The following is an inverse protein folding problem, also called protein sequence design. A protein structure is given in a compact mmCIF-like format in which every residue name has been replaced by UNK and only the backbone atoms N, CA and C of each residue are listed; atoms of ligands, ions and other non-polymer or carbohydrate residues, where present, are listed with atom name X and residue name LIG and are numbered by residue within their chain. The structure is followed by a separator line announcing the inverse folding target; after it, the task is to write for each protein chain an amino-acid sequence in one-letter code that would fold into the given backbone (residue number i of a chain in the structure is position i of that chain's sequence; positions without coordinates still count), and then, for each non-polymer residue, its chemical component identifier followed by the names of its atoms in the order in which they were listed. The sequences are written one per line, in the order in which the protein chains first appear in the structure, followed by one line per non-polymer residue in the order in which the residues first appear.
data_IF_410426359588
#
_entry.id   IF_410426359588
#
_cell.length_a   1.000
_cell.length_b   1.000
_cell.length_c   1.000
_cell.angle_alpha   90.00
_cell.angle_beta   90.00
_cell.angle_gamma   90.00
#
_symmetry.space_group_name_H-M   'P 1'
#
loop_
_entity.id
_entity.type
_entity.pdbx_description
1 polymer ?
#
# COMPACT_ATOMS: atom_id res chain seq x y z
N UNK A 1 -2.38 -23.44 -21.60
CA UNK A 1 -2.81 -22.66 -20.27
C UNK A 1 -1.84 -21.46 -20.01
N UNK A 2 -2.87 -20.27 -19.64
CA UNK A 2 -2.31 -18.98 -19.27
C UNK A 2 -2.38 -18.62 -17.58
N UNK A 3 -1.51 -18.19 -17.24
CA UNK A 3 -1.23 -18.35 -15.70
C UNK A 3 -0.90 -16.42 -15.32
N UNK A 4 -1.15 -15.82 -14.20
CA UNK A 4 -0.86 -14.54 -13.88
C UNK A 4 -0.30 -14.67 -12.64
N UNK A 5 0.52 -14.14 -11.76
CA UNK A 5 1.38 -14.11 -10.62
C UNK A 5 0.57 -12.28 -9.96
N UNK A 6 -0.12 -12.58 -8.92
CA UNK A 6 -0.07 -11.42 -7.96
C UNK A 6 0.66 -11.45 -6.89
N UNK A 7 1.27 -10.62 -6.65
CA UNK A 7 1.98 -10.44 -5.31
C UNK A 7 1.63 -9.25 -3.92
N UNK A 8 1.44 -9.59 -3.17
CA UNK A 8 0.98 -8.86 -2.20
C UNK A 8 2.45 -8.36 -1.00
N UNK A 9 2.55 -6.87 -0.93
CA UNK A 9 3.59 -6.74 0.12
C UNK A 9 3.16 -6.15 1.36
N UNK A 10 2.75 -7.29 2.33
CA UNK A 10 1.81 -6.45 3.47
C UNK A 10 2.68 -6.01 4.46
N UNK A 11 2.25 -5.37 5.13
CA UNK A 11 3.20 -4.93 6.58
C UNK A 11 4.01 -6.18 7.61
N UNK A 12 3.81 -6.74 7.47
CA UNK A 12 4.62 -8.42 8.07
C UNK A 12 5.07 -9.70 7.39
N UNK A 13 4.46 -9.38 6.09
CA UNK A 13 4.57 -10.68 5.23
C UNK A 13 4.52 -9.60 3.77
N UNK A 14 5.02 -10.84 2.83
CA UNK A 14 4.77 -10.73 1.21
C UNK A 14 4.52 -11.89 1.06
N UNK A 15 2.95 -12.19 0.33
CA UNK A 15 2.59 -13.24 -0.20
C UNK A 15 2.50 -13.23 -1.76
N UNK A 16 2.55 -14.17 -2.71
CA UNK A 16 2.49 -14.76 -3.81
C UNK A 16 1.44 -15.47 -3.91
N UNK A 17 0.38 -15.20 -5.40
CA UNK A 17 -0.63 -16.38 -5.64
C UNK A 17 -0.19 -16.49 -7.06
N UNK A 18 0.21 -17.70 -7.69
CA UNK A 18 0.39 -17.99 -8.95
C UNK A 18 -1.41 -18.63 -9.20
N UNK A 19 -2.19 -18.07 -10.41
CA UNK A 19 -3.12 -18.40 -10.49
C UNK A 19 -3.81 -18.44 -11.91
N UNK A 20 -4.46 -19.93 -12.26
CA UNK A 20 -4.70 -20.22 -13.83
C UNK A 20 -5.69 -19.08 -14.42
N UNK A 21 -5.99 -18.63 -15.82
CA UNK A 21 -7.27 -17.99 -16.43
C UNK A 21 -8.62 -18.37 -15.84
N UNK A 22 -8.87 -19.50 -14.68
CA UNK A 22 -10.09 -20.02 -14.17
C UNK A 22 -9.93 -19.08 -12.86
N UNK A 23 -9.01 -18.32 -12.15
CA UNK A 23 -9.09 -18.12 -10.93
C UNK A 23 -8.74 -19.22 -10.00
N UNK A 24 -8.20 -20.28 -10.13
CA UNK A 24 -7.73 -21.54 -9.60
C UNK A 24 -6.53 -21.09 -8.77
N UNK A 25 -6.14 -20.92 -7.86
CA UNK A 25 -4.61 -20.94 -7.08
C UNK A 25 -3.77 -22.25 -7.55
N UNK A 26 -2.69 -22.03 -8.12
CA UNK A 26 -2.11 -23.02 -8.48
C UNK A 26 -0.76 -22.92 -7.42
N UNK A 27 0.03 -22.45 -7.03
CA UNK A 27 0.75 -22.23 -5.87
C UNK A 27 0.82 -21.14 -5.43
N UNK A 28 1.11 -21.07 -3.92
CA UNK A 28 1.20 -19.91 -3.15
C UNK A 28 2.12 -20.54 -2.07
N UNK A 29 2.85 -19.01 -1.86
CA UNK A 29 3.75 -18.69 -1.06
C UNK A 29 3.75 -17.22 -0.20
N UNK A 30 4.25 -17.54 1.20
CA UNK A 30 4.31 -16.29 2.09
C UNK A 30 5.44 -16.36 2.98
N UNK A 31 6.15 -14.56 2.76
CA UNK A 31 7.89 -14.89 3.82
C UNK A 31 7.55 -13.76 4.54
N UNK A 32 7.73 -13.68 6.07
CA UNK A 32 7.03 -12.91 6.80
C UNK A 32 8.60 -11.87 7.51
N UNK A 33 8.46 -10.36 8.27
CA UNK A 33 9.42 -10.12 7.70
C UNK A 33 8.95 -9.26 9.17
N UNK A 34 10.01 -8.35 10.04
CA UNK A 34 9.53 -7.67 11.35
C UNK A 34 9.35 -5.96 10.56
N UNK A 35 8.53 -5.36 11.37
CA UNK A 35 8.32 -4.23 11.18
C UNK A 35 9.30 -3.24 12.46
N UNK A 36 9.73 -2.30 12.15
CA UNK A 36 11.19 -1.94 13.17
C UNK A 36 9.77 -0.99 13.52
N UNK A 37 9.87 -0.82 15.04
CA UNK A 37 9.42 0.80 15.89
C UNK A 37 9.99 0.96 16.87
N UNK A 38 10.97 2.06 16.72
CA UNK A 38 12.00 2.07 17.24
C UNK A 38 12.00 3.19 18.20
N UNK A 39 10.65 3.56 18.43
CA UNK A 39 10.26 4.88 19.37
C UNK A 39 8.62 4.29 18.93
N UNK A 40 8.03 4.86 20.39
CA UNK A 40 6.36 5.20 20.01
C UNK A 40 5.93 6.38 19.19
N UNK A 41 4.77 5.05 18.41
CA UNK A 41 4.47 5.63 17.40
C UNK A 41 5.22 5.71 15.82
N UNK A 42 6.84 5.50 16.60
CA UNK A 42 7.57 4.88 14.96
C UNK A 42 7.06 3.89 14.35
N UNK A 43 6.81 3.73 13.17
CA UNK A 43 6.75 2.19 12.38
C UNK A 43 7.88 2.37 10.88
N UNK A 44 8.63 2.24 10.80
CA UNK A 44 9.42 2.15 9.65
C UNK A 44 10.27 0.38 9.04
N UNK A 45 10.59 0.63 7.78
CA UNK A 45 10.97 -0.60 7.14
C UNK A 45 11.82 -0.46 5.95
N UNK A 46 13.04 -0.92 6.01
CA UNK A 46 14.31 -1.10 4.57
C UNK A 46 13.28 -1.42 3.72
N UNK A 47 13.51 -0.94 2.77
CA UNK A 47 12.65 -1.78 1.46
C UNK A 47 13.43 -3.05 0.49
N UNK A 48 15.04 -3.51 1.25
CA UNK A 48 15.00 -4.30 0.80
C UNK A 48 14.31 -5.72 1.28
N UNK A 49 13.96 -5.44 2.85
CA UNK A 49 13.20 -6.71 3.19
C UNK A 49 12.01 -6.87 2.39
N UNK A 50 11.17 -5.90 1.55
CA UNK A 50 10.31 -6.53 0.71
C UNK A 50 10.94 -6.86 -1.07
N UNK A 51 11.84 -5.99 -1.15
CA UNK A 51 12.68 -6.86 -2.73
C UNK A 51 13.01 -8.54 -2.66
N UNK A 52 13.60 -8.66 -1.27
CA UNK A 52 13.84 -9.97 -0.90
C UNK A 52 12.66 -11.17 -0.84
N UNK A 53 11.99 -10.62 -0.06
CA UNK A 53 10.36 -11.54 0.79
C UNK A 53 9.44 -11.76 -1.27
N UNK A 54 9.82 -10.31 -2.12
CA UNK A 54 9.46 -10.95 -3.20
C UNK A 54 9.90 -12.06 -4.35
N UNK A 55 11.38 -12.03 -4.05
CA UNK A 55 11.92 -12.99 -5.38
C UNK A 55 11.47 -14.23 -4.28
N UNK A 56 11.40 -14.31 -2.84
CA UNK A 56 11.09 -15.77 -2.01
C UNK A 56 10.04 -16.37 -2.43
N UNK A 57 9.09 -15.67 -2.82
CA UNK A 57 7.99 -15.73 -2.78
C UNK A 57 7.40 -16.18 -3.92
N UNK A 58 8.03 -15.50 -5.40
CA UNK A 58 7.99 -15.72 -6.61
C UNK A 58 8.53 -16.80 -7.16
N UNK A 59 9.76 -17.05 -6.36
CA UNK A 59 10.43 -17.98 -6.91
C UNK A 59 9.97 -19.73 -5.98
N UNK A 60 9.69 -19.56 -5.07
CA UNK A 60 8.97 -20.24 -4.52
C UNK A 60 7.60 -20.97 -5.07
N UNK A 61 6.71 -20.06 -5.61
CA UNK A 61 6.00 -20.18 -6.93
C UNK A 61 5.91 -20.92 -7.80
N UNK A 62 7.12 -20.22 -8.97
CA UNK A 62 7.54 -20.86 -9.74
C UNK A 62 8.08 -22.45 -9.35
N UNK A 63 8.99 -22.66 -8.33
CA UNK A 63 9.27 -23.84 -8.11
C UNK A 63 8.48 -25.14 -7.58
N UNK A 64 7.34 -24.79 -6.87
CA UNK A 64 6.20 -25.33 -6.60
C UNK A 64 5.03 -25.80 -7.94
N UNK A 65 5.33 -25.16 -8.37
CA UNK A 65 4.38 -25.48 -9.89
C UNK A 65 4.92 -26.27 -11.30
N UNK A 66 6.06 -25.99 -11.06
CA UNK A 66 7.34 -26.86 -12.29
C UNK A 66 6.70 -26.42 -13.48
N UNK A 67 5.92 -25.41 -13.64
CA UNK A 67 5.71 -24.69 -15.20
C UNK A 67 6.74 -23.96 -16.36
N UNK A 68 6.58 -24.15 -17.23
CA UNK A 68 7.43 -23.20 -18.21
C UNK A 68 7.61 -21.90 -18.15
N UNK A 69 8.29 -21.38 -17.74
CA UNK A 69 8.56 -19.69 -17.74
C UNK A 69 7.70 -18.84 -18.59
N UNK A 70 6.92 -19.21 -20.07
CA UNK A 70 6.59 -18.72 -20.93
C UNK A 70 4.94 -18.79 -20.69
N UNK A 71 4.55 -19.71 -19.68
CA UNK A 71 3.30 -19.77 -19.33
C UNK A 71 2.68 -18.52 -18.40
N UNK A 72 3.38 -17.77 -17.71
CA UNK A 72 2.98 -16.67 -16.95
C UNK A 72 3.06 -15.92 -17.52
N UNK A 73 1.70 -14.97 -17.95
CA UNK A 73 1.40 -14.17 -18.61
C UNK A 73 1.43 -12.48 -17.99
N UNK A 74 1.66 -12.36 -17.13
CA UNK A 74 1.88 -11.13 -16.44
C UNK A 74 2.17 -11.66 -14.63
N UNK A 75 2.90 -10.43 -14.31
CA UNK A 75 3.40 -10.27 -12.86
C UNK A 75 2.89 -8.39 -12.52
N UNK A 76 2.00 -8.75 -11.36
CA UNK A 76 1.33 -7.52 -10.65
C UNK A 76 1.98 -7.38 -9.16
N UNK A 77 2.42 -6.29 -8.92
CA UNK A 77 2.97 -6.18 -7.25
C UNK A 77 1.83 -5.14 -6.64
N UNK A 78 0.86 -5.69 -5.34
CA UNK A 78 0.51 -4.36 -4.68
C UNK A 78 1.39 -4.15 -3.12
N UNK A 79 1.04 -3.18 -2.61
CA UNK A 79 2.09 -3.08 -1.16
C UNK A 79 1.11 -2.12 -0.78
N UNK A 80 1.70 -2.14 0.64
CA UNK A 80 1.28 -1.29 2.03
C UNK A 80 1.41 -0.06 1.20
N UNK A 81 0.84 0.85 1.87
CA UNK A 81 1.60 2.43 1.49
C UNK A 81 1.99 2.67 2.63
N UNK A 82 2.75 3.31 1.50
CA UNK A 82 4.41 3.76 2.20
C UNK A 82 4.48 5.09 2.99
N UNK A 83 3.69 5.44 3.12
CA UNK A 83 3.76 7.27 3.74
C UNK A 83 4.61 8.06 2.96
N UNK A 84 5.47 8.55 3.11
CA UNK A 84 6.15 9.57 2.40
C UNK A 84 6.97 9.27 1.14
N UNK A 85 6.73 7.42 0.95
CA UNK A 85 7.80 7.07 -0.07
C UNK A 85 9.05 6.53 0.27
N UNK A 86 9.99 5.93 -0.21
CA UNK A 86 11.07 5.42 -0.07
C UNK A 86 11.98 6.65 -0.72
N UNK A 87 12.53 7.23 0.22
CA UNK A 87 13.77 8.39 -0.14
C UNK A 87 14.85 7.41 -0.82
N UNK A 88 15.11 8.03 -2.11
CA UNK A 88 16.11 7.03 -2.54
C UNK A 88 16.88 8.33 -3.82
N UNK A 89 18.30 7.85 -3.85
CA UNK A 89 19.42 8.91 -4.33
C UNK A 89 19.14 8.66 -5.97
N UNK A 90 19.99 9.63 -6.80
CA UNK A 90 19.69 9.57 -8.15
C UNK A 90 20.51 7.90 -8.92
N UNK A 91 21.20 7.03 -7.77
CA UNK A 91 20.94 5.67 -8.28
C UNK A 91 19.47 4.66 -8.06
N UNK A 92 18.57 5.05 -7.24
CA UNK A 92 17.48 4.70 -6.80
C UNK A 92 18.05 4.09 -5.63
N UNK A 93 19.35 3.96 -4.88
CA UNK A 93 19.41 3.63 -3.72
C UNK A 93 18.65 3.93 -2.71
N UNK A 94 18.28 3.16 -1.63
CA UNK A 94 17.21 3.78 -1.13
C UNK A 94 18.80 4.77 0.83
N UNK A 95 18.01 5.93 0.97
CA UNK A 95 18.79 6.68 1.94
C UNK A 95 18.20 6.84 3.18
N UNK A 96 16.79 6.11 3.14
CA UNK A 96 16.12 6.25 4.79
C UNK A 96 15.36 5.28 4.54
N UNK A 97 14.65 4.40 6.34
CA UNK A 97 13.83 3.30 6.29
C UNK A 97 12.34 4.22 5.60
N UNK A 98 11.50 3.23 4.87
CA UNK A 98 10.38 3.62 4.27
C UNK A 98 9.75 4.24 5.80
N UNK A 99 8.81 5.04 5.72
CA UNK A 99 7.63 5.61 7.16
C UNK A 99 6.58 5.20 6.67
N UNK A 100 6.39 3.83 7.18
CA UNK A 100 5.10 3.42 6.61
C UNK A 100 3.64 4.30 7.21
N UNK A 101 2.99 3.20 6.74
CA UNK A 101 1.56 3.61 6.98
C UNK A 101 0.40 3.94 8.83
N UNK A 102 1.65 3.06 9.79
CA UNK A 102 1.41 3.07 10.96
C UNK A 102 2.50 4.23 11.20
N UNK A 103 3.61 4.45 10.84
CA UNK A 103 3.66 5.84 11.51
C UNK A 103 3.28 7.20 11.90
N UNK A 104 3.26 7.95 12.80
CA UNK A 104 2.40 8.74 13.22
C UNK A 104 3.85 10.20 13.76
N UNK A 105 5.12 9.97 13.51
CA UNK A 105 6.07 10.91 14.12
C UNK A 105 5.66 12.32 13.91
N UNK A 106 5.08 12.89 12.63
CA UNK A 106 5.18 14.10 11.53
C UNK A 106 4.02 14.80 12.41
N UNK A 107 3.92 14.80 14.03
CA UNK A 107 2.93 16.05 14.56
C UNK A 107 3.02 17.04 14.25
N UNK A 108 4.51 17.35 14.60
CA UNK A 108 4.33 19.11 14.18
C UNK A 108 4.94 19.69 13.11
N UNK A 109 4.67 18.11 12.09
CA UNK A 109 4.69 18.73 10.71
C UNK A 109 2.93 18.92 10.24
N UNK A 110 2.22 18.04 10.68
CA UNK A 110 0.69 18.45 10.77
C UNK A 110 0.70 19.86 11.03
N UNK A 111 0.90 20.49 12.36
CA UNK A 111 0.97 21.69 13.26
C UNK A 111 1.16 22.80 11.92
N UNK A 112 2.49 22.56 11.59
CA UNK A 112 3.07 23.47 10.70
C UNK A 112 2.35 24.02 9.16
N UNK A 113 1.68 22.72 8.56
CA UNK A 113 0.75 22.66 7.58
C UNK A 113 -0.95 23.43 8.10
N UNK A 114 -0.81 23.16 9.38
CA UNK A 114 -2.51 23.72 9.79
C UNK A 114 -2.17 25.24 9.88
N UNK A 115 -1.15 25.74 10.35
CA UNK A 115 -0.70 27.28 10.23
C UNK A 115 -0.24 27.93 8.96
N UNK A 116 0.34 27.28 8.24
CA UNK A 116 1.12 27.77 7.10
C UNK A 116 0.27 27.80 5.55
N UNK A 117 -0.43 26.63 5.57
CA UNK A 117 -0.83 26.04 4.10
C UNK A 117 -2.64 26.32 3.98
N UNK A 118 -2.95 26.86 3.07
CA UNK A 118 -4.46 27.19 2.41
C UNK A 118 -4.95 25.54 2.86
N UNK A 119 -6.00 25.42 3.86
CA UNK A 119 -6.23 24.33 4.07
C UNK A 119 -7.66 24.08 3.53
N UNK A 120 -8.61 25.18 2.85
CA UNK A 120 -9.77 25.08 1.98
C UNK A 120 -9.02 24.50 1.00
N UNK A 121 -7.82 24.95 0.16
CA UNK A 121 -7.40 25.06 -0.62
C UNK A 121 -6.84 23.53 -1.31
N UNK A 122 -5.68 22.81 -0.13
CA UNK A 122 -5.26 21.60 -0.26
C UNK A 122 -6.39 20.70 0.12
N UNK A 123 -7.53 20.64 0.64
CA UNK A 123 -8.72 19.98 0.41
C UNK A 123 -9.49 19.85 -0.76
N UNK A 124 -9.65 20.84 -1.68
CA UNK A 124 -10.07 20.92 -2.86
C UNK A 124 -9.59 20.02 -3.35
N UNK A 125 -8.13 20.28 -3.71
CA UNK A 125 -7.10 19.65 -4.70
C UNK A 125 -7.21 18.07 -4.39
N UNK A 126 -6.82 17.71 -2.84
CA UNK A 126 -6.09 16.37 -2.73
C UNK A 126 -7.24 15.91 -2.32
N UNK A 127 -8.53 16.12 -2.08
CA UNK A 127 -9.27 15.35 -1.54
C UNK A 127 -9.19 14.99 0.40
N UNK A 128 -8.13 15.09 0.60
CA UNK A 128 -7.46 14.30 1.91
C UNK A 128 -7.23 15.72 2.93
N UNK A 129 -7.30 15.31 4.64
CA UNK A 129 -6.82 15.76 5.40
C UNK A 129 -5.75 15.98 5.49
N UNK A 130 -5.52 16.93 6.45
CA UNK A 130 -4.24 17.24 7.30
C UNK A 130 -3.86 16.24 8.53
N UNK A 131 -3.41 15.48 8.19
CA UNK A 131 -2.89 14.39 9.56
C UNK A 131 -1.36 13.34 9.18
N UNK A 132 -0.95 12.49 10.52
CA UNK A 132 0.28 12.11 10.49
C UNK A 132 0.14 10.48 9.30
N UNK A 133 -0.81 10.62 9.50
CA UNK A 133 -1.40 9.15 8.61
C UNK A 133 -0.45 9.55 6.97
N UNK A 134 -0.90 10.88 6.31
CA UNK A 134 -0.33 11.37 5.18
C UNK A 134 1.10 11.38 4.57
N UNK A 135 1.43 11.28 3.52
CA UNK A 135 2.72 10.97 3.18
C UNK A 135 3.50 12.05 2.82
N UNK A 136 2.69 12.92 2.96
CA UNK A 136 3.26 14.94 2.73
C UNK A 136 3.57 15.28 3.65
N UNK A 137 3.21 15.18 5.29
CA UNK A 137 3.75 15.77 6.31
C UNK A 137 4.81 14.74 6.73
N UNK A 138 5.00 13.26 6.56
CA UNK A 138 6.06 12.42 6.79
C UNK A 138 7.68 12.82 5.94
N UNK A 139 6.85 13.53 4.24
CA UNK A 139 7.85 14.23 3.44
C UNK A 139 8.47 15.30 4.27
N UNK A 140 7.94 15.99 4.65
CA UNK A 140 8.03 17.58 5.38
C UNK A 140 9.07 17.11 7.06
N UNK A 141 8.84 15.91 7.64
CA UNK A 141 9.36 15.78 8.93
C UNK A 141 10.66 14.94 8.57
N UNK A 142 10.90 14.22 6.96
CA UNK A 142 12.18 14.04 6.67
C UNK A 142 13.32 15.39 5.70
N UNK A 143 12.43 16.10 5.81
CA UNK A 143 12.89 17.59 5.18
C UNK A 143 13.63 18.09 6.03
N UNK A 144 12.92 18.57 7.50
CA UNK A 144 12.81 19.18 8.82
C UNK A 144 14.44 18.47 9.46
N UNK A 145 13.78 17.20 9.53
CA UNK A 145 14.37 16.48 10.97
C UNK A 145 15.94 15.56 9.97
N UNK A 146 15.55 15.37 8.98
CA UNK A 146 17.00 14.61 8.35
C UNK A 146 17.37 15.38 6.59
N UNK A 147 17.81 16.64 7.22
CA UNK A 147 17.93 17.41 5.69
C UNK A 147 18.74 16.92 4.69
N UNK A 148 19.98 15.89 5.53
CA UNK A 148 21.10 15.81 4.69
C UNK A 148 20.83 14.59 3.96
N UNK A 149 19.60 13.55 4.02
CA UNK A 149 18.94 12.35 3.45
C UNK A 149 17.71 13.34 2.67
N UNK A 150 17.11 14.31 3.06
CA UNK A 150 16.27 15.32 2.01
C UNK A 150 17.00 15.35 1.03
N UNK A 151 18.39 16.56 1.07
CA UNK A 151 19.31 17.03 0.18
C UNK A 151 19.39 15.86 -0.83
N UNK A 152 20.22 14.45 -1.09
CA UNK A 152 20.53 13.60 -1.61
C UNK A 152 19.34 12.83 -2.34
N UNK A 153 17.67 13.26 -2.00
CA UNK A 153 17.06 12.48 -2.46
C UNK A 153 16.73 13.16 -3.96
N UNK A 154 16.77 12.07 -4.82
CA UNK A 154 15.93 12.25 -5.69
C UNK A 154 14.61 11.62 -6.32
N UNK A 155 13.88 10.49 -5.56
CA UNK A 155 12.91 10.28 -5.75
C UNK A 155 12.20 10.44 -4.45
N UNK A 156 10.70 10.10 -4.21
CA UNK A 156 10.06 9.34 -2.80
C UNK A 156 9.48 8.37 -3.67
N UNK A 157 9.45 7.16 -3.33
CA UNK A 157 8.72 5.83 -4.65
C UNK A 157 8.31 5.31 -3.48
N UNK A 158 6.37 5.09 -3.72
CA UNK A 158 5.95 3.61 -3.44
C UNK A 158 6.53 2.70 -3.29
N UNK A 159 6.41 1.24 -1.97
CA UNK A 159 6.92 0.48 -2.03
C UNK A 159 6.95 -0.27 -3.41
N UNK A 160 5.40 -0.80 -3.67
CA UNK A 160 5.83 -1.01 -5.30
C UNK A 160 5.94 -0.37 -6.67
N UNK A 161 6.34 0.78 -6.51
CA UNK A 161 7.26 1.21 -7.22
C UNK A 161 8.29 1.13 -7.46
N UNK A 162 9.08 1.02 -6.26
CA UNK A 162 10.65 0.87 -6.18
C UNK A 162 10.78 -0.76 -6.24
N UNK A 163 10.18 -1.56 -5.71
CA UNK A 163 9.92 -3.25 -6.30
C UNK A 163 10.55 -3.45 -7.74
N UNK A 164 9.53 -2.66 -8.64
CA UNK A 164 9.40 -2.49 -9.61
C UNK A 164 9.98 -2.18 -10.49
N UNK A 165 10.82 -0.73 -10.10
CA UNK A 165 11.67 -0.61 -10.60
C UNK A 165 13.26 -1.48 -10.33
N UNK A 166 13.50 -1.87 -9.24
CA UNK A 166 14.21 -3.03 -9.11
C UNK A 166 14.26 -3.96 -9.83
N UNK A 167 13.08 -4.44 -10.06
CA UNK A 167 12.41 -5.63 -11.04
C UNK A 167 13.12 -5.37 -12.38
N UNK A 168 12.58 -4.31 -13.22
CA UNK A 168 12.34 -3.95 -14.65
C UNK A 168 13.59 -2.76 -15.03
N UNK A 169 14.24 -2.15 -14.31
CA UNK A 169 14.48 -0.19 -14.30
C UNK A 169 14.08 0.59 -14.47
N UNK A 170 12.76 0.47 -14.91
CA UNK A 170 11.44 1.22 -15.39
C UNK A 170 11.15 2.27 -14.07
N UNK A 171 11.31 3.58 -14.35
CA UNK A 171 10.55 3.95 -12.90
C UNK A 171 8.84 4.56 -13.31
N UNK A 172 8.18 3.70 -12.69
CA UNK A 172 6.63 4.26 -12.49
C UNK A 172 6.03 4.81 -11.24
N UNK A 173 5.10 5.39 -11.06
CA UNK A 173 4.18 5.15 -10.06
C UNK A 173 2.70 5.18 -10.08
N UNK A 174 2.06 4.21 -9.95
CA UNK A 174 0.66 4.19 -10.03
C UNK A 174 -0.47 5.19 -9.27
N UNK A 175 -1.12 5.20 -9.99
CA UNK A 175 -2.10 6.33 -9.32
C UNK A 175 -2.79 6.07 -7.83
N UNK A 176 -2.64 5.05 -7.36
CA UNK A 176 -3.37 4.48 -6.26
C UNK A 176 -2.62 5.01 -5.30
N UNK A 177 -1.12 4.66 -5.24
CA UNK A 177 -0.20 5.16 -4.71
C UNK A 177 0.58 6.40 -4.55
N UNK A 178 0.25 7.25 -5.74
CA UNK A 178 0.54 8.64 -5.95
C UNK A 178 -0.54 9.22 -5.06
N UNK A 179 -2.21 8.72 -5.07
CA UNK A 179 -3.03 9.71 -4.57
C UNK A 179 -2.46 9.47 -3.01
N UNK A 180 -2.40 8.19 -2.69
CA UNK A 180 -2.66 7.92 -1.05
C UNK A 180 -1.43 8.47 -0.55
N UNK A 181 -0.28 8.95 -1.12
CA UNK A 181 0.53 9.94 -0.33
C UNK A 181 0.19 11.21 0.26
N UNK A 182 -1.20 11.58 -0.14
CA UNK A 182 -2.38 13.09 0.04
C UNK A 182 -1.15 13.97 0.14
N UNK A 183 -1.82 15.27 -0.02
CA UNK A 183 -1.40 16.59 0.24
C UNK A 183 -0.56 17.04 -1.11
N UNK A 184 -0.05 16.36 -2.19
CA UNK A 184 0.40 16.71 -2.95
C UNK A 184 0.05 16.14 -4.51
N UNK A 185 -1.23 15.96 -4.55
CA UNK A 185 -1.43 14.70 -5.57
C UNK A 185 -2.89 15.41 -5.83
N UNK A 186 -3.03 15.76 -7.27
CA UNK A 186 -4.53 16.38 -7.59
C UNK A 186 -5.31 15.67 -8.07
N UNK A 187 -6.74 15.00 -7.30
CA UNK A 187 -7.23 14.08 -7.30
C UNK A 187 -7.77 14.15 -8.84
N UNK A 188 -8.18 15.62 -9.29
CA UNK A 188 -9.11 15.97 -9.69
C UNK A 188 -8.14 15.79 -11.54
N UNK A 189 -6.78 16.35 -11.46
CA UNK A 189 -6.14 16.45 -12.83
C UNK A 189 -5.73 14.62 -12.75
N UNK A 190 -5.26 14.07 -11.39
CA UNK A 190 -4.65 12.85 -11.15
C UNK A 190 -3.42 13.00 -12.10
N UNK A 191 -3.10 13.65 -10.83
CA UNK A 191 -1.33 14.29 -11.45
C UNK A 191 -0.42 14.62 -10.22
N UNK A 192 0.53 14.88 -10.29
CA UNK A 192 1.46 15.55 -8.93
C UNK A 192 0.68 17.14 -9.12
N UNK A 193 0.12 17.77 -8.23
CA UNK A 193 0.22 19.09 -7.72
C UNK A 193 1.33 19.91 -7.81
N UNK A 194 1.63 20.88 -8.53
CA UNK A 194 2.66 21.68 -8.66
C UNK A 194 2.45 23.09 -7.49
N UNK A 195 0.75 23.33 -7.62
CA UNK A 195 0.62 24.17 -6.27
C UNK A 195 0.97 24.04 -4.83
N UNK A 196 0.11 22.41 -4.35
CA UNK A 196 0.61 21.86 -3.31
C UNK A 196 1.61 21.74 -2.74
N UNK A 197 2.69 21.56 -4.20
CA UNK A 197 4.49 20.81 -3.99
C UNK A 197 5.12 22.46 -3.88
N UNK A 198 4.51 23.39 -4.39
CA UNK A 198 5.26 24.64 -4.04
C UNK A 198 4.94 25.35 -2.59
N UNK A 199 3.55 25.26 -2.23
CA UNK A 199 2.95 25.05 -0.57
C UNK A 199 3.50 24.53 0.23
N UNK A 200 3.83 23.32 -0.12
CA UNK A 200 4.77 22.67 0.99
C UNK A 200 6.00 22.84 1.12
N UNK A 201 6.27 24.09 -0.04
CA UNK A 201 7.97 23.45 0.07
C UNK A 201 8.73 22.14 -0.54
N UNK A 202 7.89 21.25 -1.33
CA UNK A 202 8.52 20.38 -1.78
C UNK A 202 8.57 20.28 -2.98
N UNK A 203 9.96 20.01 -3.59
CA UNK A 203 10.39 20.08 -5.06
C UNK A 203 10.05 19.03 -5.74
N UNK A 204 8.96 19.21 -6.64
CA UNK A 204 8.72 18.66 -7.93
C UNK A 204 9.33 17.92 -8.55
N UNK A 205 10.32 17.93 -8.40
CA UNK A 205 11.39 17.03 -9.19
C UNK A 205 11.57 15.23 -8.44
N UNK A 206 11.48 15.21 -7.07
CA UNK A 206 11.00 14.06 -6.16
C UNK A 206 9.65 13.18 -6.39
N UNK A 207 9.06 13.51 -6.98
CA UNK A 207 8.09 12.88 -7.82
C UNK A 207 8.29 12.79 -9.16
N UNK A 208 8.08 11.30 -9.45
CA UNK A 208 8.29 10.33 -10.51
C UNK A 208 7.43 11.05 -11.81
N UNK A 209 7.84 11.53 -12.71
CA UNK A 209 6.44 11.76 -13.69
C UNK A 209 5.84 11.46 -14.46
N UNK A 210 6.56 9.59 -14.51
CA UNK A 210 5.35 8.55 -15.01
C UNK A 210 4.75 7.56 -14.40
N UNK A 211 3.56 8.38 -14.63
CA UNK A 211 2.15 8.11 -13.68
C UNK A 211 1.47 6.98 -14.83
N UNK A 212 1.02 6.00 -14.04
CA UNK A 212 0.65 5.26 -14.94
C UNK A 212 -0.61 4.29 -13.91
N UNK A 213 -2.13 3.29 -15.05
CA UNK A 213 -2.77 3.06 -14.24
C UNK A 213 -2.32 1.48 -13.82
N UNK A 214 -2.88 1.18 -12.87
CA UNK A 214 -2.61 -0.48 -12.14
C UNK A 214 -2.61 -1.30 -12.98
N UNK A 215 -3.68 -1.97 -13.99
CA UNK A 215 -3.28 -2.95 -15.21
C UNK A 215 -2.20 -2.15 -15.92
N UNK A 216 -1.63 -1.21 -16.32
CA UNK A 216 -0.65 -0.90 -16.94
C UNK A 216 0.62 -1.62 -17.20
N UNK A 217 1.22 -1.69 -18.69
CA UNK A 217 2.81 -1.93 -18.35
C UNK A 217 3.53 -1.42 -17.77
N UNK A 218 4.51 -1.64 -17.10
CA UNK A 218 5.36 -0.90 -16.71
C UNK A 218 6.75 -0.94 -17.70
N UNK A 219 6.92 -2.06 -17.65
CA UNK A 219 8.23 -2.89 -18.33
C UNK A 219 8.32 -4.65 -18.26
N UNK A 220 9.06 -5.25 -18.51
CA UNK A 220 9.81 -6.26 -18.51
C UNK A 220 10.86 -6.75 -17.12
N UNK A 221 11.10 -8.04 -17.37
CA UNK A 221 12.44 -8.20 -16.09
C UNK A 221 13.30 -7.76 -16.49
N UNK A 222 14.63 -7.26 -15.99
CA UNK A 222 15.85 -7.04 -16.48
C UNK A 222 16.14 -9.14 -15.80
N UNK A 223 16.96 -8.74 -17.05
CA UNK A 223 18.26 -10.77 -16.98
C UNK A 223 17.94 -11.29 -15.71
N UNK A 224 18.53 -10.84 -14.97
CA UNK A 224 19.16 -11.13 -13.53
C UNK A 224 17.86 -11.52 -12.34
N UNK A 225 16.69 -10.75 -12.81
CA UNK A 225 15.27 -10.87 -12.41
C UNK A 225 14.61 -12.13 -12.42
N UNK A 226 14.68 -12.00 -14.26
CA UNK A 226 14.19 -13.38 -14.37
C UNK A 226 14.40 -14.79 -14.54
N UNK A 227 16.13 -14.64 -13.79
CA UNK A 227 16.80 -15.80 -13.61
C UNK A 227 16.14 -16.07 -12.17
N UNK A 228 16.43 -15.02 -11.25
CA UNK A 228 16.17 -15.53 -9.78
C UNK A 228 14.70 -15.45 -9.48
N UNK A 229 13.79 -15.21 -10.85
CA UNK A 229 12.27 -15.48 -10.36
C UNK A 229 11.79 -16.85 -11.11
N UNK A 230 12.75 -17.43 -11.83
CA UNK A 230 12.35 -18.52 -12.86
C UNK A 230 11.01 -17.71 -13.97
N UNK A 231 11.32 -16.38 -14.04
CA UNK A 231 10.35 -16.09 -15.29
C UNK A 231 10.97 -15.56 -16.34
N UNK A 232 10.05 -15.40 -18.08
CA UNK A 232 10.45 -15.25 -18.97
C UNK A 232 11.05 -13.52 -18.97
N UNK A 233 12.16 -13.10 -19.58
CA UNK A 233 12.35 -11.81 -19.21
C UNK A 233 11.19 -10.41 -19.90
N UNK A 234 10.58 -11.36 -20.82
CA UNK A 234 10.02 -10.44 -21.64
C UNK A 234 8.43 -9.97 -21.05
N UNK A 235 8.15 -10.45 -19.80
CA UNK A 235 6.67 -10.52 -18.88
C UNK A 235 6.67 -9.17 -18.70
N UNK A 236 5.25 -9.29 -19.17
CA UNK A 236 4.57 -7.22 -18.54
C UNK A 236 4.50 -7.91 -16.93
N UNK A 237 5.49 -6.73 -16.57
CA UNK A 237 5.27 -6.33 -14.86
C UNK A 237 4.28 -5.29 -15.21
N UNK A 238 3.25 -4.97 -14.67
CA UNK A 238 1.74 -4.38 -14.10
C UNK A 238 2.16 -3.28 -13.27
N UNK A 239 1.86 -2.04 -13.14
CA UNK A 239 1.43 -0.86 -12.21
C UNK A 239 1.23 -1.37 -10.77
N UNK A 240 0.80 -2.03 -10.65
CA UNK A 240 0.05 -2.63 -9.00
C UNK A 240 -0.91 -1.19 -8.65
N UNK A 241 -0.20 -1.61 -7.19
CA UNK A 241 -1.19 -0.43 -6.15
C UNK A 241 -1.38 -0.78 -5.09
N UNK A 242 -2.14 0.07 -4.01
CA UNK A 242 -1.97 0.25 -2.50
C UNK A 242 -2.98 -1.38 -2.34
N UNK A 243 -2.59 -1.95 -1.52
CA UNK A 243 -2.73 -3.33 -0.91
C UNK A 243 -4.17 -3.38 -0.49
N UNK A 244 -4.51 -1.98 -0.04
CA UNK A 244 -6.19 -2.09 0.69
C UNK A 244 -7.22 -2.13 -0.72
N UNK A 245 -6.95 -1.36 -1.13
CA UNK A 245 -7.72 -1.12 -2.64
C UNK A 245 -7.45 -2.03 -3.71
N UNK A 246 -6.93 -2.61 -3.69
CA UNK A 246 -6.57 -4.17 -4.46
C UNK A 246 -7.06 -5.50 -3.76
N UNK A 247 -7.30 -5.16 -2.60
CA UNK A 247 -8.18 -6.38 -1.84
C UNK A 247 -9.68 -5.88 -2.14
N UNK A 248 -9.78 -4.53 -2.01
CA UNK A 248 -11.36 -3.92 -2.34
C UNK A 248 -11.84 -4.53 -3.60
N UNK A 249 -10.93 -4.14 -4.74
CA UNK A 249 -11.18 -4.96 -6.06
C UNK A 249 -11.46 -6.38 -6.24
N UNK A 250 -10.29 -7.03 -5.42
CA UNK A 250 -10.26 -8.59 -5.49
C UNK A 250 -11.96 -8.78 -4.66
N UNK A 251 -12.60 -8.32 -3.75
CA UNK A 251 -13.77 -8.45 -3.27
C UNK A 251 -14.83 -8.31 -4.12
N UNK A 252 -15.05 -7.78 -4.99
CA UNK A 252 -15.62 -7.48 -6.25
C UNK A 252 -16.41 -5.62 -5.94
N UNK A 253 -15.43 -4.58 -5.62
CA UNK A 253 -15.84 -3.73 -5.32
C UNK A 253 -15.30 -3.40 -6.76
N UNK A 254 -16.15 -2.40 -7.67
CA UNK A 254 -15.70 -2.47 -9.22
C UNK A 254 -16.50 -1.12 -9.60
N UNK A 255 -17.76 -0.72 -8.73
CA UNK A 255 -18.61 0.24 -8.91
C UNK A 255 -19.03 1.42 -7.88
N UNK A 256 -18.89 2.53 -8.54
CA UNK A 256 -19.43 3.96 -7.62
C UNK A 256 -20.59 3.31 -6.56
N UNK A 257 -20.65 3.47 -5.18
CA UNK A 257 -22.16 2.70 -4.15
C UNK A 257 -21.06 1.40 -3.34
N UNK A 258 -20.62 0.92 -4.25
CA UNK A 258 -19.66 -0.53 -3.63
C UNK A 258 -19.15 -0.31 -2.77
N UNK A 259 -19.25 -1.44 -1.54
CA UNK A 259 -18.46 -1.24 -0.29
C UNK A 259 -17.73 -2.26 0.45
N UNK A 260 -17.06 -2.49 1.09
CA UNK A 260 -16.80 -3.41 1.49
C UNK A 260 -15.97 -2.69 3.29
N UNK A 261 -16.44 -3.58 4.11
CA UNK A 261 -16.25 -3.61 5.51
C UNK A 261 -15.12 -4.89 5.83
N UNK A 262 -13.65 -5.13 6.21
CA UNK A 262 -12.63 -5.79 6.47
C UNK A 262 -12.52 -5.33 7.73
N UNK A 263 -13.23 -6.57 8.33
CA UNK A 263 -13.12 -6.64 10.01
C UNK A 263 -11.81 -7.56 10.57
N UNK A 264 -11.06 -7.27 10.84
CA UNK A 264 -10.10 -8.34 11.34
C UNK A 264 -9.81 -7.28 12.81
N UNK A 265 -8.77 -7.70 13.62
CA UNK A 265 -8.09 -6.91 14.72
C UNK A 265 -8.93 -5.69 14.95
N UNK A 266 -7.93 -4.67 13.34
CA UNK A 266 -8.61 -3.25 13.05
C UNK A 266 -9.24 -3.57 12.05
N UNK A 267 -10.22 -2.35 11.58
CA UNK A 267 -11.17 -2.76 10.54
C UNK A 267 -10.27 -1.43 9.12
N UNK A 268 -10.83 -1.74 7.87
CA UNK A 268 -10.71 -0.93 7.10
C UNK A 268 -12.02 -1.47 6.32
N UNK A 269 -12.54 0.25 6.31
CA UNK A 269 -13.92 0.12 5.59
C UNK A 269 -13.61 1.12 4.12
N UNK A 270 -13.96 0.38 2.94
CA UNK A 270 -13.92 1.14 1.64
C UNK A 270 -14.68 1.40 0.91
N UNK A 271 -15.09 2.36 0.23
CA UNK A 271 -16.43 2.34 -0.83
C UNK A 271 -16.05 3.22 -2.15
N UNK A 272 -16.40 2.92 -3.05
CA UNK A 272 -16.25 4.16 -4.45
C UNK A 272 -17.13 5.28 -4.18
N UNK A 273 -16.35 5.88 -4.99
CA UNK A 273 -17.11 7.59 -5.18
C UNK A 273 -16.41 8.08 -6.51
N UNK A 274 -17.29 8.80 -6.86
CA UNK A 274 -16.25 9.94 -8.19
C UNK A 274 -16.60 11.31 -7.64
N UNK A 275 -16.41 11.71 -6.64
CA UNK A 275 -16.59 13.13 -6.11
C UNK A 275 -15.50 12.78 -4.73
N UNK A 276 -15.28 14.01 -4.62
CA UNK A 276 -14.51 14.66 -3.24
C UNK A 276 -14.63 14.79 -2.58
N UNK A 277 -14.73 14.13 -1.14
CA UNK A 277 -15.72 14.89 0.16
C UNK A 277 -13.96 14.49 1.14
N UNK A 278 -13.13 15.81 1.22
CA UNK A 278 -12.08 15.56 2.30
C UNK A 278 -12.70 15.96 4.08
N UNK A 279 -14.25 16.88 4.36
CA UNK A 279 -14.33 17.28 5.54
C UNK A 279 -15.09 16.12 6.08
N UNK A 280 -14.76 14.85 6.09
CA UNK A 280 -15.29 13.61 7.11
C UNK A 280 -14.02 12.96 7.64
N UNK A 281 -12.96 13.65 6.84
CA UNK A 281 -11.61 12.96 7.41
C UNK A 281 -10.90 12.00 6.46
N UNK A 282 -11.98 11.40 5.77
CA UNK A 282 -11.64 9.93 5.16
C UNK A 282 -10.77 9.68 4.41
N UNK A 283 -9.74 8.38 4.21
CA UNK A 283 -8.44 8.96 3.05
C UNK A 283 -9.27 8.68 1.12
N UNK A 284 -8.85 9.92 0.31
CA UNK A 284 -9.40 9.55 -0.78
C UNK A 284 -8.32 9.18 -1.75
N UNK A 285 -8.40 8.56 -2.64
CA UNK A 285 -7.48 8.40 -3.42
C UNK A 285 -7.51 7.74 -5.12
N UNK A 286 -7.45 7.67 -6.00
CA UNK A 286 -8.15 6.76 -7.70
C UNK A 286 -7.83 5.33 -6.89
N UNK A 287 -8.98 4.95 -7.45
CA UNK A 287 -9.13 3.14 -7.49
C UNK A 287 -8.28 2.81 -8.60
N UNK A 288 -7.76 1.37 -8.43
CA UNK A 288 -6.78 0.48 -8.73
C UNK A 288 -7.63 -0.14 -10.31
N UNK A 289 -8.83 -0.38 -10.41
CA UNK A 289 -9.45 -0.65 -11.71
C UNK A 289 -10.00 0.20 -12.46
N UNK A 290 -10.67 1.57 -12.42
CA UNK A 290 -11.01 2.41 -12.95
C UNK A 290 -10.79 3.89 -12.16
N UNK A 291 -9.62 3.77 -11.77
CA UNK A 291 -8.64 5.22 -10.93
C UNK A 291 -9.33 6.44 -11.96
N UNK A 292 -9.23 6.37 -13.81
CA UNK A 292 -9.45 7.59 -14.19
C UNK A 292 -10.91 8.39 -13.62
N UNK A 293 -11.34 7.52 -13.22
CA UNK A 293 -13.08 8.15 -12.72
C UNK A 293 -13.20 7.85 -11.52
N UNK A 294 -13.04 6.72 -10.86
CA UNK A 294 -13.67 6.48 -9.19
C UNK A 294 -12.32 6.45 -8.58
N UNK A 295 -12.43 6.88 -7.23
CA UNK A 295 -12.24 7.29 -6.00
C UNK A 295 -12.58 6.11 -5.19
N UNK A 296 -11.24 5.16 -4.82
CA UNK A 296 -11.54 4.53 -2.86
C UNK A 296 -11.41 5.96 -2.05
N UNK A 297 -12.40 5.57 -1.36
CA UNK A 297 -12.61 6.08 -0.08
C UNK A 297 -12.53 5.63 1.02
N UNK A 298 -11.91 5.37 2.01
CA UNK A 298 -11.76 4.50 2.94
C UNK A 298 -11.08 5.09 4.56
N UNK A 299 -11.80 4.26 5.91
CA UNK A 299 -12.03 4.68 6.72
C UNK A 299 -11.34 3.63 7.30
N UNK A 300 -10.25 3.87 8.64
CA UNK A 300 -9.95 2.86 9.35
C UNK A 300 -10.61 3.13 11.08
N UNK A 301 -11.05 1.41 11.44
CA UNK A 301 -10.83 1.92 12.81
C UNK A 301 -10.06 1.05 13.21
N UNK A 302 -8.87 1.99 14.54
CA UNK A 302 -8.01 0.91 15.02
C UNK A 302 -8.10 -0.16 15.98
N UNK A 303 -9.44 -0.49 16.47
CA UNK A 303 -10.26 -1.74 17.11
C UNK A 303 -10.99 -1.58 16.59
N UNK A 304 -11.85 -3.18 16.22
CA UNK A 304 -13.19 -3.72 15.47
C UNK A 304 -13.31 -5.24 16.61
N UNK A 305 -12.52 -5.99 15.45
CA UNK A 305 -12.27 -7.48 16.37
C UNK A 305 -11.78 -7.49 17.62
N UNK A 306 -10.61 -6.71 17.74
CA UNK A 306 -10.27 -6.57 19.00
C UNK A 306 -10.54 -6.47 20.16
N UNK A 307 -11.49 -5.65 20.33
CA UNK A 307 -12.33 -4.79 21.19
C UNK A 307 -13.73 -6.26 21.61
N UNK A 308 -13.72 -7.00 20.52
CA UNK A 308 -15.09 -7.83 20.84
C UNK A 308 -13.91 -9.19 21.19
N UNK A 309 -12.69 -9.59 20.83
CA UNK A 309 -12.28 -10.13 21.61
C UNK A 309 -11.42 -10.06 23.18
N UNK A 310 -11.16 -8.53 23.39
CA UNK A 310 -11.17 -7.91 24.64
C UNK A 310 -12.03 -8.24 25.50
N UNK A 311 -13.68 -8.05 25.09
CA UNK A 311 -14.59 -7.84 26.18
C UNK A 311 -14.73 -9.37 26.47
N UNK A 312 -14.67 -10.38 25.40
CA UNK A 312 -14.84 -11.76 25.98
C UNK A 312 -13.71 -12.30 26.83
N UNK A 313 -12.61 -12.09 26.58
CA UNK A 313 -11.25 -12.33 27.54
C UNK A 313 -11.39 -11.84 28.92
N UNK A 314 -12.41 -10.59 29.39
CA UNK A 314 -12.45 -9.79 30.88
C UNK A 314 -13.50 -10.27 31.16
N UNK A 315 -14.80 -10.80 30.58
CA UNK A 315 -16.47 -10.57 30.48
C UNK A 315 -16.53 -12.13 30.94
N UNK A 316 -16.33 -12.80 29.80
CA UNK A 316 -16.75 -14.09 29.25
C UNK A 316 -16.29 -15.06 30.01
N UNK A 317 -15.42 -15.38 30.73
CA UNK A 317 -14.65 -16.51 31.72
C UNK A 317 -15.20 -17.78 31.86
N UNK A 318 -16.83 -18.31 32.12
CA UNK A 318 -17.59 -19.34 32.38
C UNK A 318 -17.45 -19.85 30.34
N UNK A 319 -18.33 -18.89 29.20
CA UNK A 319 -18.03 -19.15 28.13
C UNK A 319 -16.79 -19.45 27.71
N UNK A 320 -15.80 -18.96 28.03
CA UNK A 320 -14.56 -19.55 27.37
C UNK A 320 -14.28 -20.60 28.22
N UNK A 321 -14.37 -21.16 29.31
CA UNK A 321 -14.05 -22.44 30.23
C UNK A 321 -14.81 -23.67 29.53
N UNK A 322 -16.34 -23.39 29.20
CA UNK A 322 -17.37 -24.25 28.53
C UNK A 322 -16.29 -24.58 27.08
N UNK A 323 -16.53 -23.65 26.22
CA UNK A 323 -16.03 -23.89 25.34
C UNK A 323 -14.20 -24.46 25.21
N UNK A 324 -13.86 -24.79 26.02
CA UNK A 324 -12.15 -25.93 26.07
C UNK A 324 -12.32 -26.68 26.91
N UNK A 325 -14.16 -26.94 27.38
CA UNK A 325 -14.18 -28.51 27.83
C UNK A 325 -14.99 -28.95 26.76
N UNK A 326 -15.87 -28.08 26.24
CA UNK A 326 -16.62 -28.20 24.94
C UNK A 326 -16.14 -28.97 23.27
N UNK A 327 -14.55 -27.95 23.28
CA UNK A 327 -13.97 -28.02 22.25
C UNK A 327 -15.30 -27.33 21.34
N UNK A 328 -16.11 -26.16 21.60
CA UNK A 328 -16.92 -25.87 20.73
C UNK A 328 -16.05 -24.09 21.03
N UNK A 329 -16.41 -23.08 19.86
CA UNK A 329 -15.88 -21.90 20.00
C UNK A 329 -16.83 -21.10 21.45
N UNK A 330 -16.29 -20.04 21.98
CA UNK A 330 -16.88 -19.19 23.01
C UNK A 330 -17.45 -18.30 22.63
N UNK A 331 -17.20 -18.17 21.00
CA UNK A 331 -18.09 -16.48 20.58
C UNK A 331 -19.53 -17.99 20.24
N UNK A 332 -19.63 -18.96 19.42
CA UNK A 332 -20.44 -19.53 19.08
C UNK A 332 -21.39 -19.74 20.36
N UNK A 333 -20.81 -20.10 21.55
CA UNK A 333 -21.42 -20.14 23.22
C UNK A 333 -22.38 -18.80 23.31
N UNK A 334 -21.59 -17.84 23.18
CA UNK A 334 -21.62 -16.40 23.40
C UNK A 334 -22.92 -16.25 22.56
N UNK A 335 -22.94 -16.17 21.37
CA UNK A 335 -24.35 -16.01 20.64
C UNK A 335 -25.17 -16.59 21.03
N UNK A 336 -25.52 -17.74 21.34
CA UNK A 336 -26.56 -18.88 22.16
C UNK A 336 -27.28 -18.56 23.19
N UNK A 337 -26.32 -17.83 24.41
CA UNK A 337 -26.96 -17.22 25.86
C UNK A 337 -27.50 -16.04 25.51
#
# INVERSE_FOLDING_TARGET
MDYVIGVDIGTQSTKALLVDGQGRIVAQHSHSYKVDTPKPRWAEQWPQVWLDAVEICVAACMGKSALPKDSVKALCVSSLYGGSGIAVDAQIKPLYPCLIWMDRRAEEQVEWVNQHVDLERLYAITGNAVDSYYGFTKMLWLKDKQPQVWADTRYLLPPNSYVNYCLTGEVAVDHSSAGNIGGVYDVKARGWSAEMLDALGIPASMMPERLVHSGEVVGGLLPEWADRLGLSPDIPLLGGGVDAAMATFAAGVTQAGNHVAMIGTSMCWGYLNQQVDARHGLVSFPHVFNGAKDLYIFGGAITAGASVSWFREQFCQAEEQQGRESGEDSHVILERA
#
